data_IF_009932673479
#
_entry.id   IF_009932673479
#
_cell.length_a   1.000
_cell.length_b   1.000
_cell.length_c   1.000
_cell.angle_alpha   90.00
_cell.angle_beta   90.00
_cell.angle_gamma   90.00
#
_symmetry.space_group_name_H-M   'P 1'
#
loop_
_entity.id
_entity.type
_entity.pdbx_description
1 polymer ?
#
# COMPACT_ATOMS: atom_id res chain seq x y z
N UNK A 1 -1.56 -0.35 -5.24
CA UNK A 1 -2.92 -1.78 -5.13
C UNK A 1 -4.16 -1.01 -4.30
N UNK A 2 -5.23 -1.06 -4.72
CA UNK A 2 -6.11 -0.46 -4.48
C UNK A 2 -7.58 -0.87 -4.09
N UNK A 3 -7.69 -2.33 -4.06
CA UNK A 3 -8.80 -2.87 -3.64
C UNK A 3 -8.23 -4.40 -3.11
N UNK A 4 -8.87 -4.55 -2.66
CA UNK A 4 -9.12 -6.53 -1.97
C UNK A 4 -8.63 -7.60 -2.29
N UNK A 5 -9.29 -7.82 -3.60
CA UNK A 5 -9.28 -8.66 -4.75
C UNK A 5 -8.03 -8.64 -5.36
N UNK A 6 -7.27 -7.66 -5.39
CA UNK A 6 -5.88 -7.52 -6.30
C UNK A 6 -4.41 -7.48 -5.05
N UNK A 7 -5.38 -7.65 -3.84
CA UNK A 7 -4.37 -8.21 -2.58
C UNK A 7 -4.18 -9.71 -2.91
N UNK A 8 -5.54 -9.93 -2.98
CA UNK A 8 -5.75 -11.61 -3.04
C UNK A 8 -4.90 -12.28 -3.76
N UNK A 9 -5.06 -11.92 -4.85
CA UNK A 9 -4.08 -12.61 -6.46
C UNK A 9 -2.91 -12.79 -6.28
N UNK A 10 -2.38 -11.07 -5.69
CA UNK A 10 -0.89 -10.97 -5.49
C UNK A 10 -0.17 -11.52 -4.88
N UNK A 11 -0.83 -11.87 -3.50
CA UNK A 11 -0.97 -12.71 -2.43
C UNK A 11 -0.39 -14.27 -3.05
N UNK A 12 -1.69 -14.86 -3.32
CA UNK A 12 -1.73 -15.96 -3.98
C UNK A 12 -0.73 -16.25 -5.28
N UNK A 13 -0.64 -15.36 -6.25
CA UNK A 13 0.65 -15.51 -7.01
C UNK A 13 1.90 -15.20 -6.89
N UNK A 14 1.88 -15.25 -5.51
CA UNK A 14 3.74 -15.13 -4.65
C UNK A 14 4.35 -14.32 -4.86
N UNK A 15 3.45 -13.13 -4.85
CA UNK A 15 4.30 -11.95 -4.94
C UNK A 15 5.22 -11.86 -3.54
N UNK A 16 6.13 -10.72 -3.83
CA UNK A 16 7.37 -10.54 -2.46
C UNK A 16 6.90 -9.54 -1.96
N UNK A 17 6.33 -8.73 -3.10
CA UNK A 17 6.19 -7.02 -2.25
C UNK A 17 4.25 -6.92 -3.00
N UNK A 18 4.28 -6.05 -1.71
CA UNK A 18 2.73 -5.09 -2.11
C UNK A 18 3.02 -3.22 -2.22
N UNK A 19 2.92 -2.84 -2.76
CA UNK A 19 3.00 -1.32 -2.81
C UNK A 19 1.39 -0.31 -2.52
N UNK A 20 1.48 -0.11 -1.84
CA UNK A 20 0.13 1.17 -2.14
C UNK A 20 0.93 2.49 -2.76
N UNK A 21 -0.16 3.06 -3.44
CA UNK A 21 0.46 4.44 -3.48
C UNK A 21 -0.64 5.57 -3.04
N UNK A 22 0.71 6.92 -2.57
CA UNK A 22 0.14 7.99 -1.88
C UNK A 22 -0.27 9.23 -2.76
N UNK A 23 0.15 9.07 -4.07
CA UNK A 23 0.57 10.51 -4.60
C UNK A 23 -0.83 10.53 -5.34
N UNK A 24 -1.63 12.01 -4.94
CA UNK A 24 -2.29 12.35 -5.06
C UNK A 24 -2.89 12.92 -6.69
N UNK A 25 -2.01 13.05 -7.29
CA UNK A 25 -1.99 13.05 -8.97
C UNK A 25 -2.32 11.89 -9.61
N UNK A 26 -1.38 10.78 -8.78
CA UNK A 26 -2.30 9.05 -9.18
C UNK A 26 -3.55 8.90 -9.22
N UNK A 27 -4.00 7.91 -10.09
CA UNK A 27 -5.16 7.09 -10.38
C UNK A 27 -5.02 5.81 -9.51
N UNK A 28 -4.21 5.55 -9.31
CA UNK A 28 -3.91 4.83 -7.79
C UNK A 28 -3.65 5.40 -6.61
N UNK A 29 -3.83 6.29 -6.39
CA UNK A 29 -3.64 6.82 -5.04
C UNK A 29 -4.58 6.51 -4.10
N UNK A 30 -4.71 6.00 -2.88
CA UNK A 30 -5.63 5.31 -2.00
C UNK A 30 -4.77 6.28 -0.48
N UNK A 31 -5.91 5.89 0.71
CA UNK A 31 -5.63 6.52 1.67
C UNK A 31 -4.62 6.35 2.46
N UNK A 32 -4.05 6.54 3.42
CA UNK A 32 -2.83 5.58 4.90
C UNK A 32 -4.24 4.61 5.22
N UNK A 33 -5.66 5.08 5.67
CA UNK A 33 -6.88 4.11 6.40
C UNK A 33 -7.06 2.95 5.53
N UNK A 34 -6.92 3.21 4.25
CA UNK A 34 -6.75 2.01 3.29
C UNK A 34 -6.55 1.21 2.88
N UNK A 35 -4.52 1.71 3.45
CA UNK A 35 -3.99 0.97 2.96
C UNK A 35 -3.58 0.18 3.92
N UNK A 36 -4.18 0.37 5.75
CA UNK A 36 -4.14 -0.07 6.58
C UNK A 36 -5.23 -1.48 6.25
N UNK A 37 -6.63 -1.28 6.10
CA UNK A 37 -6.96 -1.91 6.06
C UNK A 37 -7.05 -3.42 5.23
N UNK A 38 -6.15 -3.00 3.67
CA UNK A 38 -5.93 -4.25 2.54
C UNK A 38 -4.71 -4.93 3.43
N UNK A 39 -3.96 -4.14 4.18
CA UNK A 39 -2.38 -4.61 4.34
C UNK A 39 -2.67 -5.73 5.78
N UNK A 40 -4.28 -5.92 6.54
CA UNK A 40 -4.33 -6.83 7.35
C UNK A 40 -4.18 -8.01 6.62
N UNK A 41 -5.22 -8.70 5.46
CA UNK A 41 -4.91 -9.83 4.48
C UNK A 41 -3.20 -10.11 4.47
N UNK A 42 -2.59 -9.37 4.37
CA UNK A 42 -1.13 -9.79 4.19
C UNK A 42 -0.47 -10.30 4.41
N UNK A 43 0.24 -11.41 4.04
CA UNK A 43 1.13 -12.69 5.38
C UNK A 43 2.28 -12.32 5.61
N UNK A 44 2.65 -11.88 6.49
CA UNK A 44 4.11 -11.20 6.86
C UNK A 44 5.37 -11.76 6.20
N UNK A 45 5.02 -12.30 5.34
CA UNK A 45 6.52 -12.89 4.48
C UNK A 45 6.57 -11.90 3.04
N UNK A 46 5.14 -11.34 2.53
CA UNK A 46 5.18 -10.10 1.77
C UNK A 46 5.08 -8.76 2.46
N UNK A 47 6.71 -8.30 2.07
CA UNK A 47 6.69 -6.81 2.06
C UNK A 47 5.29 -6.24 2.06
N UNK A 48 5.10 -4.80 2.62
CA UNK A 48 4.27 -3.94 2.11
C UNK A 48 5.66 -2.86 1.72
N UNK A 49 4.76 -1.75 1.23
CA UNK A 49 5.40 -0.42 0.54
C UNK A 49 4.84 0.54 0.44
N UNK A 50 5.41 1.63 0.48
CA UNK A 50 5.02 2.96 0.64
C UNK A 50 5.55 4.00 -0.79
N UNK A 51 4.83 3.78 -2.03
CA UNK A 51 5.09 4.87 -3.34
C UNK A 51 4.55 6.43 -3.05
N UNK A 52 5.42 7.25 -2.97
CA UNK A 52 5.31 8.82 -2.47
C UNK A 52 5.77 9.97 -4.13
N UNK A 53 5.16 10.80 -3.88
CA UNK A 53 5.83 11.44 -4.83
C UNK A 53 6.12 12.60 -4.04
N UNK A 54 7.59 13.30 -3.67
CA UNK A 54 7.78 14.27 -3.41
C UNK A 54 7.41 14.35 -1.78
N UNK A 55 7.09 13.56 -0.68
CA UNK A 55 6.46 13.46 0.06
C UNK A 55 7.28 15.01 1.38
N UNK A 56 6.16 15.41 1.97
CA UNK A 56 7.10 16.21 3.36
C UNK A 56 7.17 14.96 4.36
N UNK A 57 8.04 15.65 5.28
CA UNK A 57 8.25 14.38 6.19
C UNK A 57 7.11 14.08 7.35
N UNK A 58 5.96 15.07 7.37
CA UNK A 58 4.61 14.74 8.29
C UNK A 58 3.55 13.95 7.25
N UNK A 59 3.68 13.69 5.86
CA UNK A 59 2.95 12.45 5.12
C UNK A 59 4.20 11.48 5.57
N UNK A 60 4.89 11.61 5.35
CA UNK A 60 5.86 10.20 5.60
C UNK A 60 5.23 9.20 6.60
N UNK A 61 5.50 10.06 7.86
CA UNK A 61 5.24 9.36 9.14
C UNK A 61 3.60 8.72 9.48
N UNK A 62 2.67 9.99 8.70
CA UNK A 62 1.08 9.47 8.37
C UNK A 62 1.26 8.17 7.81
N UNK A 63 1.98 7.81 6.89
CA UNK A 63 1.58 6.38 6.26
C UNK A 63 2.70 5.55 7.22
N UNK A 64 3.76 5.64 7.34
CA UNK A 64 4.45 4.32 8.75
C UNK A 64 3.65 4.18 9.85
N UNK A 65 3.10 5.17 10.77
CA UNK A 65 1.80 5.10 11.48
C UNK A 65 1.02 4.33 11.07
#
# INVERSE_FOLDING_TARGET
MSNQESVDVAVQSGADLIGFVFAKTSPRCISPEQASQLSESIPGQVKTTAVMLHPSATEVQEVLD
#
